data_IF_962406543907
#
_entry.id   IF_962406543907
#
_cell.length_a   1.000
_cell.length_b   1.000
_cell.length_c   1.000
_cell.angle_alpha   90.00
_cell.angle_beta   90.00
_cell.angle_gamma   90.00
#
_symmetry.space_group_name_H-M   'P 1'
#
loop_
_entity.id
_entity.type
_entity.pdbx_description
1 polymer ?
#
# COMPACT_ATOMS: atom_id res chain seq x y z
N UNK A 1 -13.75 8.87 8.31
CA UNK A 1 -13.61 8.12 7.53
C UNK A 1 -13.11 6.33 8.13
N UNK A 2 -13.64 5.53 7.64
CA UNK A 2 -13.38 4.15 8.03
C UNK A 2 -11.99 3.97 8.37
N UNK A 3 -11.31 3.18 8.96
CA UNK A 3 -10.18 2.30 8.58
C UNK A 3 -10.06 2.00 7.72
N UNK A 4 -8.42 1.96 6.93
CA UNK A 4 -8.11 1.43 5.54
C UNK A 4 -8.50 -0.11 6.00
N UNK A 5 -8.49 -0.76 6.64
CA UNK A 5 -8.92 -2.17 6.94
C UNK A 5 -10.13 -2.34 6.74
N UNK A 6 -11.01 -1.45 7.17
CA UNK A 6 -12.57 -1.29 7.41
C UNK A 6 -13.26 -1.47 5.69
N UNK A 7 -12.44 -0.40 4.96
CA UNK A 7 -12.59 -0.46 3.46
C UNK A 7 -11.90 -1.59 2.36
N UNK A 8 -11.18 -1.82 2.83
CA UNK A 8 -10.69 -3.02 2.30
C UNK A 8 -11.73 -4.58 2.30
N UNK A 9 -11.93 -4.38 3.64
CA UNK A 9 -13.32 -5.60 3.93
C UNK A 9 -14.76 -5.06 3.10
N UNK A 10 -15.24 -3.88 3.36
CA UNK A 10 -15.99 -3.82 2.61
C UNK A 10 -15.87 -4.08 1.16
N UNK A 11 -14.95 -4.15 0.03
CA UNK A 11 -14.87 -4.45 -0.77
C UNK A 11 -14.83 -5.81 -1.01
N UNK A 12 -14.88 -6.67 0.33
CA UNK A 12 -14.36 -8.07 0.04
C UNK A 12 -13.29 -8.64 -0.45
N UNK A 13 -12.25 -7.77 -0.04
CA UNK A 13 -10.99 -8.07 -0.03
C UNK A 13 -9.99 -8.57 1.57
N UNK A 14 -9.49 -9.25 1.32
CA UNK A 14 -8.32 -9.74 2.59
C UNK A 14 -6.75 -9.28 2.64
N UNK A 15 -6.42 -9.30 4.00
CA UNK A 15 -4.89 -8.84 3.93
C UNK A 15 -4.68 -9.86 5.21
N UNK A 16 -3.28 -10.01 3.86
CA UNK A 16 -2.24 -11.62 4.59
C UNK A 16 -1.03 -10.94 5.23
N UNK A 17 -0.52 -11.25 6.27
CA UNK A 17 0.45 -10.92 6.33
C UNK A 17 1.83 -12.15 6.64
N UNK A 18 2.39 -11.86 4.87
CA UNK A 18 3.05 -12.87 4.50
C UNK A 18 4.92 -13.03 5.29
N UNK A 19 5.81 -13.64 5.46
CA UNK A 19 6.96 -13.86 5.61
C UNK A 19 8.12 -12.87 4.71
N UNK A 20 8.32 -11.76 5.85
CA UNK A 20 9.29 -11.10 4.34
C UNK A 20 10.33 -11.28 3.44
N UNK A 21 10.51 -12.70 3.74
CA UNK A 21 11.83 -13.55 2.65
C UNK A 21 10.75 -13.86 1.31
N UNK A 22 9.38 -13.88 1.73
CA UNK A 22 8.81 -14.13 0.42
C UNK A 22 8.59 -13.45 -0.31
N UNK A 23 8.03 -11.88 -0.05
CA UNK A 23 7.60 -10.51 -0.71
C UNK A 23 8.68 -9.95 -0.46
N UNK A 24 10.47 -9.80 -0.12
CA UNK A 24 11.03 -9.00 0.28
C UNK A 24 11.36 -7.92 -0.79
N UNK A 25 11.11 -7.78 -2.10
CA UNK A 25 11.50 -6.65 -3.35
C UNK A 25 10.24 -5.50 -2.47
N UNK A 26 9.16 -6.03 -1.91
CA UNK A 26 8.27 -5.51 -1.74
C UNK A 26 7.66 -5.35 -0.21
N UNK A 27 6.94 -4.26 0.20
CA UNK A 27 6.48 -3.96 1.31
C UNK A 27 5.24 -4.30 1.59
N UNK A 28 4.71 -4.32 0.34
CA UNK A 28 3.15 -4.66 0.01
C UNK A 28 3.04 -5.26 -1.46
N UNK A 29 1.85 -5.44 -1.38
CA UNK A 29 1.24 -6.19 -3.16
C UNK A 29 0.01 -6.69 -3.19
N UNK A 30 -0.91 -6.79 -4.30
CA UNK A 30 -2.08 -6.74 -4.17
C UNK A 30 -2.81 -7.10 -5.63
N UNK A 31 -3.56 -8.05 -5.60
CA UNK A 31 -4.30 -8.15 -6.57
C UNK A 31 -5.65 -8.52 -5.94
N UNK A 32 -6.96 -7.84 -6.87
CA UNK A 32 -7.63 -7.60 -6.37
C UNK A 32 -9.31 -7.06 -7.41
N UNK A 33 -10.18 -7.21 -7.30
CA UNK A 33 -11.45 -6.62 -8.30
C UNK A 33 -11.99 -5.90 -7.50
N UNK A 34 -12.04 -4.73 -8.67
CA UNK A 34 -12.94 -3.12 -8.20
C UNK A 34 -13.37 -3.00 -9.18
N UNK A 35 -14.82 -3.11 -9.09
CA UNK A 35 -15.94 -2.72 -10.27
C UNK A 35 -15.73 -3.91 -11.47
N UNK A 36 -15.58 -4.78 -11.40
CA UNK A 36 -15.46 -5.44 -12.64
C UNK A 36 -14.30 -5.74 -12.85
N UNK A 37 -13.11 -4.97 -12.98
CA UNK A 37 -11.56 -4.91 -13.27
C UNK A 37 -11.05 -5.40 -12.45
N UNK A 38 -9.82 -6.43 -12.77
CA UNK A 38 -9.12 -6.98 -12.02
C UNK A 38 -7.37 -6.11 -12.12
N UNK A 39 -7.41 -5.33 -10.88
CA UNK A 39 -6.22 -4.69 -10.61
C UNK A 39 -4.95 -5.04 -9.86
N UNK A 40 -3.86 -4.94 -10.57
CA UNK A 40 -2.54 -5.46 -9.56
C UNK A 40 -1.23 -5.28 -10.27
N UNK A 41 -0.24 -4.71 -10.00
CA UNK A 41 1.25 -5.05 -10.50
C UNK A 41 1.63 -5.98 -11.04
N UNK A 42 2.68 -6.30 -11.94
CA UNK A 42 3.12 -7.44 -12.25
C UNK A 42 4.12 -8.37 -11.61
N UNK A 43 4.18 -7.79 -10.44
CA UNK A 43 4.83 -8.72 -9.13
C UNK A 43 4.15 -9.68 -8.58
N UNK A 44 2.26 -9.67 -8.66
CA UNK A 44 1.58 -9.99 -7.98
C UNK A 44 1.71 -11.72 -9.12
N UNK A 45 2.01 -11.06 -10.11
CA UNK A 45 1.92 -12.48 -11.12
C UNK A 45 3.57 -13.28 -10.45
N UNK A 46 4.45 -12.85 -10.17
CA UNK A 46 5.38 -13.36 -9.70
C UNK A 46 5.38 -14.28 -8.03
N UNK A 47 4.58 -13.25 -7.33
CA UNK A 47 4.58 -13.44 -6.10
C UNK A 47 3.30 -14.94 -6.10
N UNK A 48 2.03 -14.81 -6.81
CA UNK A 48 1.42 -15.57 -6.89
C UNK A 48 -0.35 -15.52 -6.17
N UNK A 49 -0.25 -14.07 -5.79
CA UNK A 49 -0.90 -13.01 -4.83
C UNK A 49 -2.53 -14.22 -5.81
N UNK A 50 -3.14 -14.36 -4.45
CA UNK A 50 -4.94 -14.91 -4.89
C UNK A 50 -5.77 -13.83 -5.16
N UNK A 51 -6.88 -13.86 -6.35
CA UNK A 51 -7.73 -12.57 -6.25
C UNK A 51 -8.02 -12.28 -5.02
N UNK A 52 -8.68 -10.97 -5.12
CA UNK A 52 -9.05 -10.40 -3.67
C UNK A 52 -8.19 -10.38 -2.24
N UNK A 53 -6.89 -10.85 -2.46
CA UNK A 53 -6.01 -10.50 -1.64
C UNK A 53 -4.82 -9.43 -1.73
N UNK A 54 -4.77 -8.63 -0.58
CA UNK A 54 -3.11 -7.77 -0.52
C UNK A 54 -2.32 -8.29 0.72
N UNK A 55 -1.24 -8.47 -0.01
CA UNK A 55 -0.56 -9.56 0.83
C UNK A 55 0.34 -7.84 1.73
N UNK A 56 1.31 -8.07 2.84
CA UNK A 56 1.92 -7.18 3.63
C UNK A 56 2.71 -8.00 3.91
N UNK A 57 4.26 -7.47 3.90
CA UNK A 57 5.14 -8.24 4.79
C UNK A 57 4.97 -8.34 6.34
N UNK A 58 5.21 -9.35 6.94
CA UNK A 58 5.17 -9.39 8.12
C UNK A 58 5.99 -7.97 9.03
N UNK A 59 6.99 -8.04 8.50
CA UNK A 59 8.43 -6.59 9.09
C UNK A 59 7.56 -5.67 9.47
N UNK A 60 6.24 -5.44 8.39
CA UNK A 60 5.78 -4.05 8.61
C UNK A 60 4.00 -4.16 9.19
N UNK A 61 3.58 -5.09 9.47
CA UNK A 61 2.67 -5.31 9.96
C UNK A 61 2.53 -4.05 11.20
N UNK A 62 3.10 -3.81 12.33
CA UNK A 62 2.79 -2.41 13.28
C UNK A 62 2.59 -1.39 12.68
N UNK A 63 2.62 -1.17 10.73
CA UNK A 63 2.31 -0.29 10.05
C UNK A 63 1.14 -0.13 9.47
N UNK A 64 0.60 -1.44 9.38
CA UNK A 64 -0.63 -1.94 8.53
C UNK A 64 -1.40 -0.73 8.11
N UNK A 65 -2.06 -0.17 8.83
CA UNK A 65 -2.57 1.35 9.16
C UNK A 65 -2.32 2.44 7.71
N UNK A 66 -0.98 2.68 7.53
CA UNK A 66 -0.38 4.01 6.62
C UNK A 66 -0.11 2.63 4.91
N UNK A 67 0.35 1.65 5.62
CA UNK A 67 0.77 0.03 4.22
C UNK A 67 -0.62 0.47 3.38
N UNK A 68 -1.89 -0.07 4.27
CA UNK A 68 -3.23 -0.32 3.35
C UNK A 68 -3.86 0.67 2.91
N UNK A 69 -3.14 1.92 3.75
CA UNK A 69 -4.17 3.11 3.27
C UNK A 69 -3.62 3.51 1.62
N UNK A 70 -2.07 3.10 1.21
CA UNK A 70 -1.33 3.86 0.62
C UNK A 70 -1.65 2.62 -0.69
N UNK A 71 -1.81 1.08 -0.43
CA UNK A 71 -2.54 0.27 -1.50
C UNK A 71 -3.87 0.82 -1.73
N UNK A 72 -4.56 1.14 -0.82
CA UNK A 72 -5.91 1.62 -1.63
C UNK A 72 -6.23 3.00 -2.14
N UNK A 73 -5.40 3.58 -1.60
CA UNK A 73 -5.23 4.81 -2.71
C UNK A 73 -4.55 4.51 -4.09
N UNK A 74 -3.83 3.73 -4.49
CA UNK A 74 -3.29 3.18 -6.01
C UNK A 74 -4.17 2.39 -6.18
N UNK A 75 -4.66 1.31 -5.83
CA UNK A 75 -5.92 0.73 -6.02
C UNK A 75 -6.56 2.07 -6.92
N UNK A 76 -7.42 2.54 -6.04
CA UNK A 76 -8.55 3.71 -6.47
C UNK A 76 -7.82 4.52 -7.66
N UNK A 77 -6.95 4.93 -7.73
CA UNK A 77 -5.78 5.72 -8.64
C UNK A 77 -6.13 5.29 -10.08
N UNK A 78 -5.62 3.54 -9.97
CA UNK A 78 -5.47 2.85 -11.02
C UNK A 78 -7.05 2.05 -11.46
N UNK A 79 -7.60 2.04 -10.63
CA UNK A 79 -8.99 2.43 -11.10
C UNK A 79 -9.72 3.09 -12.22
N UNK A 80 -9.61 4.58 -11.52
CA UNK A 80 -9.36 5.80 -12.08
C UNK A 80 -8.97 5.76 -13.86
N UNK A 81 -7.98 5.05 -13.95
CA UNK A 81 -7.39 5.02 -15.15
C UNK A 81 -5.82 5.82 -15.19
N UNK A 82 -5.36 5.55 -14.18
CA UNK A 82 -4.19 6.13 -14.17
C UNK A 82 -2.68 5.23 -14.35
N UNK A 83 -1.69 5.01 -15.10
CA UNK A 83 -0.53 4.42 -14.96
C UNK A 83 -0.14 3.65 -13.35
N UNK A 84 0.39 3.25 -13.26
CA UNK A 84 1.49 2.50 -12.20
C UNK A 84 2.13 3.89 -11.59
N UNK A 85 2.50 4.27 -12.49
CA UNK A 85 3.64 5.17 -11.44
C UNK A 85 2.67 6.52 -11.38
N UNK A 86 1.95 7.10 -11.82
CA UNK A 86 1.34 8.16 -11.51
C UNK A 86 0.25 7.74 -10.66
N UNK A 87 -0.19 6.90 -10.31
CA UNK A 87 -1.40 6.00 -9.56
C UNK A 87 -0.39 5.89 -7.83
N UNK A 88 1.10 6.04 -8.19
CA UNK A 88 1.45 5.63 -7.32
C UNK A 88 1.93 6.87 -6.35
N UNK A 89 2.62 7.36 -7.35
CA UNK A 89 2.98 9.01 -6.55
C UNK A 89 1.30 9.68 -6.36
N UNK A 90 0.32 9.92 -6.82
CA UNK A 90 -0.88 10.44 -6.03
C UNK A 90 -1.39 9.98 -5.05
N UNK A 91 -0.81 8.42 -4.77
CA UNK A 91 -1.03 7.65 -3.31
C UNK A 91 -0.24 8.43 -2.60
N UNK A 92 0.48 8.42 -2.96
CA UNK A 92 2.07 9.08 -2.03
C UNK A 92 1.13 10.56 -1.09
N UNK A 93 1.11 11.57 -2.24
CA UNK A 93 0.31 12.84 -1.95
C UNK A 93 -1.02 12.81 -1.07
N UNK A 94 -1.82 11.62 -1.61
CA UNK A 94 -2.79 11.38 -0.64
C UNK A 94 -2.14 11.13 1.30
N UNK A 95 -1.43 10.13 1.57
CA UNK A 95 -0.61 9.53 2.52
C UNK A 95 0.01 11.02 2.95
N UNK A 96 0.55 12.14 2.20
CA UNK A 96 1.16 13.37 3.13
C UNK A 96 0.13 14.19 3.36
N UNK A 97 -0.83 14.32 2.48
CA UNK A 97 -1.70 14.98 3.10
C UNK A 97 -2.73 14.74 4.28
N UNK A 98 -2.72 13.40 4.42
CA UNK A 98 -3.44 12.88 5.91
C UNK A 98 -2.52 12.97 6.98
N UNK A 99 -1.32 12.41 6.66
CA UNK A 99 0.13 12.01 8.00
C UNK A 99 1.14 12.86 8.07
N UNK A 100 1.90 13.70 6.84
CA UNK A 100 2.55 14.51 7.47
C UNK A 100 3.21 15.12 8.49
N UNK A 101 2.16 14.66 9.51
CA UNK A 101 2.07 15.18 11.50
C UNK A 101 2.29 14.17 11.88
N UNK A 102 2.12 12.92 11.30
CA UNK A 102 1.89 12.16 12.11
C UNK A 102 3.44 11.27 12.49
N UNK A 103 3.30 11.14 14.07
CA UNK A 103 4.82 10.59 14.60
C UNK A 103 5.14 9.54 13.84
N UNK A 104 4.08 8.28 14.06
CA UNK A 104 4.49 6.92 13.39
C UNK A 104 4.37 6.97 12.06
N UNK A 105 3.64 7.89 12.02
CA UNK A 105 4.10 7.63 9.89
C UNK A 105 5.56 8.25 9.37
N UNK A 106 5.16 9.42 9.71
CA UNK A 106 7.19 9.39 9.82
C UNK A 106 8.37 8.46 10.10
N UNK A 107 8.39 8.15 11.42
CA UNK A 107 8.85 6.86 11.85
C UNK A 107 9.10 5.79 10.98
N UNK A 108 7.69 5.53 10.35
CA UNK A 108 7.60 4.12 8.97
C UNK A 108 8.60 4.54 8.10
N UNK A 109 8.19 6.04 7.46
CA UNK A 109 8.79 6.11 6.28
C UNK A 109 10.46 6.48 6.66
N UNK A 110 11.12 6.70 8.05
CA UNK A 110 12.21 6.71 8.40
C UNK A 110 12.83 5.43 8.10
N UNK A 111 12.69 4.46 8.78
CA UNK A 111 12.75 3.21 8.92
C UNK A 111 12.65 2.58 7.58
N UNK A 112 11.95 2.85 6.18
CA UNK A 112 11.67 2.52 5.25
C UNK A 112 13.16 2.18 3.90
N UNK A 113 14.02 1.42 4.66
CA UNK A 113 15.09 1.41 4.10
C UNK A 113 15.57 1.79 2.61
N UNK A 114 15.06 1.83 1.56
CA UNK A 114 15.70 2.55 0.04
C UNK A 114 14.26 3.08 -0.88
N UNK A 115 13.42 3.13 -0.41
CA UNK A 115 11.84 3.88 -1.46
C UNK A 115 11.15 5.03 -1.15
N UNK A 116 11.97 5.82 -0.19
CA UNK A 116 11.00 7.41 -0.49
C UNK A 116 11.84 8.15 0.16
N UNK A 117 12.78 8.09 -0.13
CA UNK A 117 13.84 9.13 0.07
C UNK A 117 13.05 10.85 0.02
N UNK A 118 12.45 10.85 -0.93
CA UNK A 118 12.09 12.31 -1.96
C UNK A 118 10.99 12.60 -0.78
N UNK A 119 10.00 11.75 0.31
CA UNK A 119 9.48 12.31 0.95
C UNK A 119 10.09 13.14 2.03
N UNK A 120 9.92 14.35 2.34
CA UNK A 120 11.10 15.07 3.18
C UNK A 120 10.39 14.88 4.38
N UNK A 121 11.44 14.49 5.10
CA UNK A 121 11.14 14.39 6.68
C UNK A 121 11.75 15.88 7.00
N UNK A 122 11.42 16.45 7.79
CA UNK A 122 11.83 17.90 8.01
C UNK A 122 13.38 17.11 9.12
N UNK A 123 14.25 17.69 8.70
CA UNK A 123 15.33 17.59 9.41
C UNK A 123 15.25 18.63 10.30
N UNK A 124 15.16 17.59 11.78
CA UNK A 124 15.64 18.50 12.98
C UNK A 124 15.52 20.15 13.28
#
# INVERSE_FOLDING_TARGET
MASPREAIRERGWTVEHVPHEEIAKYNACYRVVLDGELIYPPAADDLGIPRNEIWVSEKWAKYDRFILYHELREIEHRAAGHDKATAHELAERDERSLWLDNPRWRVMNAEWDEGRAHLPFPGE
#
